data_IF_499614428961
#
_entry.id   IF_499614428961
#
_cell.length_a   1.000
_cell.length_b   1.000
_cell.length_c   1.000
_cell.angle_alpha   90.00
_cell.angle_beta   90.00
_cell.angle_gamma   90.00
#
_symmetry.space_group_name_H-M   'P 1'
#
loop_
_entity.id
_entity.type
_entity.pdbx_description
1 polymer ?
#
# COMPACT_ATOMS: atom_id res chain seq x y z
N UNK A 1 -14.95 -10.29 -3.05
CA UNK A 1 -15.65 -10.75 -1.99
C UNK A 1 -16.93 -10.82 -2.36
N UNK A 2 -18.61 -11.17 -2.61
CA UNK A 2 -19.61 -10.57 -2.33
C UNK A 2 -19.98 -10.81 -0.46
N UNK A 3 -19.87 -9.80 0.08
CA UNK A 3 -20.29 -9.72 1.61
C UNK A 3 -21.45 -9.97 1.98
N UNK A 4 -22.42 -10.89 2.45
CA UNK A 4 -23.87 -11.15 2.51
C UNK A 4 -23.63 -11.62 4.13
N UNK A 5 -25.07 -11.78 4.52
CA UNK A 5 -25.63 -12.07 5.94
C UNK A 5 -26.40 -13.55 6.01
N UNK A 6 -26.21 -13.96 4.81
CA UNK A 6 -26.86 -15.52 4.96
C UNK A 6 -25.60 -16.11 6.07
N UNK A 7 -26.52 -17.35 6.56
CA UNK A 7 -25.62 -17.43 7.71
C UNK A 7 -25.04 -18.90 6.96
N UNK A 8 -23.55 -18.48 7.04
CA UNK A 8 -22.51 -19.77 6.90
C UNK A 8 -21.67 -20.15 7.74
N UNK A 9 -21.54 -21.51 8.11
CA UNK A 9 -20.89 -22.71 9.29
C UNK A 9 -20.35 -23.18 8.42
N UNK A 10 -19.37 -23.62 9.68
CA UNK A 10 -18.41 -25.17 9.06
C UNK A 10 -19.00 -26.32 7.91
N UNK A 11 -18.89 -26.67 7.13
CA UNK A 11 -19.37 -27.43 6.38
C UNK A 11 -20.15 -27.01 4.88
N UNK A 12 -20.43 -25.59 5.05
CA UNK A 12 -21.06 -24.83 3.95
C UNK A 12 -19.80 -24.34 2.72
N UNK A 13 -18.44 -24.40 3.45
CA UNK A 13 -17.65 -23.51 2.23
C UNK A 13 -17.16 -24.66 1.44
N UNK A 14 -17.51 -23.83 0.43
CA UNK A 14 -17.60 -24.00 -1.27
C UNK A 14 -18.21 -24.59 -1.90
N UNK A 15 -19.46 -24.34 -0.89
CA UNK A 15 -21.37 -24.38 -1.59
C UNK A 15 -21.72 -22.86 -2.53
N UNK A 16 -22.55 -23.23 -3.30
CA UNK A 16 -23.40 -22.18 -3.98
C UNK A 16 -23.84 -21.24 -3.31
N UNK A 17 -23.42 -19.75 -3.50
CA UNK A 17 -24.69 -18.96 -3.16
C UNK A 17 -25.83 -18.82 -3.90
N UNK A 18 -26.89 -18.84 -4.02
CA UNK A 18 -27.95 -17.93 -5.32
C UNK A 18 -28.57 -17.24 -4.83
N UNK A 19 -28.79 -16.11 -5.94
CA UNK A 19 -29.56 -15.53 -6.21
C UNK A 19 -31.25 -15.43 -5.91
N UNK A 20 -32.38 -14.78 -6.17
CA UNK A 20 -33.72 -15.20 -6.08
C UNK A 20 -34.14 -15.62 -7.61
N UNK A 21 -33.38 -15.65 -8.27
CA UNK A 21 -33.48 -16.48 -10.00
C UNK A 21 -33.09 -17.94 -9.49
N UNK A 22 -32.55 -18.15 -8.48
CA UNK A 22 -32.08 -19.86 -8.49
C UNK A 22 -30.84 -19.92 -9.15
N UNK A 23 -30.55 -18.24 -9.64
CA UNK A 23 -28.78 -18.69 -10.21
C UNK A 23 -27.26 -18.74 -9.11
N UNK A 24 -26.59 -19.34 -9.39
CA UNK A 24 -25.05 -19.19 -8.45
C UNK A 24 -24.37 -17.69 -8.80
N UNK A 25 -24.46 -17.28 -8.04
CA UNK A 25 -23.62 -15.64 -8.18
C UNK A 25 -22.24 -15.98 -7.40
N UNK A 26 -22.40 -16.78 -6.28
CA UNK A 26 -20.97 -17.08 -5.61
C UNK A 26 -20.24 -18.19 -5.05
N UNK A 27 -19.78 -18.51 -4.61
CA UNK A 27 -19.08 -19.94 -3.73
C UNK A 27 -18.40 -19.23 -2.63
N UNK A 28 -19.05 -19.64 -1.48
CA UNK A 28 -18.98 -19.75 -0.26
C UNK A 28 -17.70 -19.64 0.20
N UNK A 29 -17.03 -19.18 1.12
CA UNK A 29 -15.26 -19.34 1.48
C UNK A 29 -15.61 -18.54 2.43
N UNK A 30 -15.69 -17.92 3.61
CA UNK A 30 -15.41 -17.56 5.08
C UNK A 30 -16.38 -16.71 5.50
N UNK A 31 -16.20 -16.22 6.43
CA UNK A 31 -16.91 -15.70 7.83
C UNK A 31 -16.22 -14.84 8.70
N UNK A 32 -16.64 -13.50 8.54
CA UNK A 32 -16.09 -12.78 10.22
C UNK A 32 -16.51 -13.19 11.42
N UNK A 33 -15.17 -14.26 12.47
CA UNK A 33 -15.58 -14.66 13.52
C UNK A 33 -14.66 -14.49 14.44
N UNK A 34 -15.32 -14.57 15.75
CA UNK A 34 -14.40 -14.40 16.90
C UNK A 34 -14.36 -15.81 17.99
N UNK A 35 -15.83 -16.67 17.38
CA UNK A 35 -15.84 -17.85 18.26
C UNK A 35 -15.96 -19.07 17.10
N UNK A 36 -15.76 -19.07 15.84
CA UNK A 36 -15.55 -19.77 14.84
C UNK A 36 -17.03 -19.88 14.59
N UNK A 37 -17.95 -19.39 15.21
CA UNK A 37 -19.59 -19.64 14.27
C UNK A 37 -19.92 -18.24 13.69
N UNK A 38 -20.72 -18.10 12.88
CA UNK A 38 -21.89 -17.15 12.26
C UNK A 38 -21.75 -16.14 13.28
N UNK A 39 -21.20 -14.78 12.88
CA UNK A 39 -21.47 -13.63 13.55
C UNK A 39 -22.40 -12.34 12.72
N UNK A 40 -22.91 -12.97 11.86
CA UNK A 40 -23.62 -12.14 10.68
C UNK A 40 -23.09 -11.17 9.50
N UNK A 41 -22.17 -12.04 9.37
CA UNK A 41 -21.06 -11.49 8.19
C UNK A 41 -20.04 -12.62 7.62
N UNK A 42 -20.85 -12.91 6.21
CA UNK A 42 -20.06 -13.92 5.14
C UNK A 42 -19.45 -13.60 4.07
N UNK A 43 -19.03 -14.22 3.16
CA UNK A 43 -17.96 -13.67 2.14
C UNK A 43 -17.99 -14.80 1.23
N UNK A 44 -18.48 -14.70 -0.11
CA UNK A 44 -18.59 -15.26 -1.17
C UNK A 44 -17.91 -14.79 -1.92
N UNK A 45 -16.66 -16.07 -2.96
CA UNK A 45 -16.27 -15.82 -4.07
C UNK A 45 -17.18 -15.47 -5.37
N UNK A 46 -17.08 -14.16 -5.81
CA UNK A 46 -17.94 -14.30 -6.54
C UNK A 46 -18.10 -15.24 -8.48
N UNK A 47 -19.19 -15.66 -8.60
CA UNK A 47 -18.78 -16.63 -9.43
C UNK A 47 -17.85 -16.79 -10.72
N UNK A 48 -17.62 -15.30 -11.46
CA UNK A 48 -16.76 -15.36 -12.73
C UNK A 48 -15.46 -15.69 -11.95
N UNK A 49 -14.86 -14.73 -10.74
CA UNK A 49 -13.49 -15.35 -10.11
C UNK A 49 -13.35 -17.22 -10.14
N UNK A 50 -14.35 -17.67 -10.01
CA UNK A 50 -14.40 -19.40 -9.34
C UNK A 50 -14.14 -19.36 -10.81
N UNK A 51 -15.43 -19.58 -11.56
CA UNK A 51 -15.61 -19.94 -13.41
C UNK A 51 -14.13 -19.57 -14.06
N UNK A 52 -12.90 -18.32 -13.67
CA UNK A 52 -11.81 -18.01 -14.26
C UNK A 52 -10.75 -19.49 -13.53
N UNK A 53 -11.10 -19.02 -12.26
CA UNK A 53 -9.49 -20.08 -11.39
C UNK A 53 -10.27 -21.41 -12.16
N UNK A 54 -11.21 -22.17 -12.26
CA UNK A 54 -11.70 -23.63 -12.45
C UNK A 54 -11.19 -23.63 -13.37
N UNK A 55 -11.33 -22.92 -14.95
CA UNK A 55 -11.17 -23.02 -15.80
C UNK A 55 -9.71 -22.94 -15.97
N UNK A 56 -8.71 -22.14 -14.99
CA UNK A 56 -7.01 -22.16 -15.01
C UNK A 56 -6.62 -23.59 -14.44
N UNK A 57 -7.47 -24.20 -13.89
CA UNK A 57 -6.97 -25.60 -12.97
C UNK A 57 -7.30 -26.38 -14.11
N UNK A 58 -7.82 -26.41 -14.62
CA UNK A 58 -8.68 -27.38 -15.75
C UNK A 58 -7.58 -27.04 -16.61
N UNK A 59 -7.26 -26.23 -17.24
CA UNK A 59 -6.76 -26.36 -18.32
C UNK A 59 -4.61 -26.12 -18.27
N UNK A 60 -4.56 -26.24 -17.01
CA UNK A 60 -3.00 -25.73 -16.65
C UNK A 60 -2.44 -26.49 -15.46
N UNK A 61 -3.79 -26.98 -14.52
CA UNK A 61 -3.15 -27.61 -13.32
C UNK A 61 -3.12 -26.49 -12.51
N UNK A 62 -2.66 -25.35 -11.98
CA UNK A 62 -2.67 -24.17 -11.56
C UNK A 62 -3.14 -23.23 -11.77
N UNK A 63 -3.07 -22.14 -11.13
CA UNK A 63 -3.65 -20.39 -11.16
C UNK A 63 -2.58 -19.22 -11.23
N UNK A 64 -2.28 -19.11 -12.46
CA UNK A 64 -1.25 -17.68 -12.68
C UNK A 64 -2.19 -16.79 -11.84
N UNK A 65 -1.63 -15.84 -11.36
CA UNK A 65 -2.22 -14.39 -11.45
C UNK A 65 -0.95 -13.70 -11.57
N UNK A 66 -1.67 -12.63 -12.27
CA UNK A 66 -0.95 -11.17 -12.78
C UNK A 66 -0.18 -10.54 -11.74
N UNK A 67 0.51 -10.31 -11.49
CA UNK A 67 1.42 -9.69 -10.77
C UNK A 67 2.19 -8.13 -11.18
N UNK A 68 2.24 -7.20 -10.13
CA UNK A 68 2.57 -5.62 -10.85
C UNK A 68 3.84 -5.35 -9.73
N UNK A 69 4.15 -6.31 -8.51
CA UNK A 69 4.99 -5.92 -8.06
C UNK A 69 4.88 -4.74 -6.72
N UNK A 70 4.17 -4.07 -6.50
CA UNK A 70 4.04 -2.77 -6.05
C UNK A 70 3.37 -3.02 -4.57
N UNK A 71 3.84 -2.58 -3.35
CA UNK A 71 2.80 -1.98 -2.18
C UNK A 71 2.06 -0.92 -2.92
N UNK A 72 0.73 -1.23 -2.19
CA UNK A 72 0.00 -0.11 -1.98
C UNK A 72 -0.78 0.37 -0.85
N UNK A 73 -1.39 1.62 -0.50
CA UNK A 73 -2.38 1.88 0.21
C UNK A 73 -3.39 2.51 -0.05
N UNK A 74 -4.08 3.21 0.61
CA UNK A 74 -5.45 3.77 0.64
C UNK A 74 -4.75 5.60 0.17
N UNK A 75 -5.42 6.29 -0.25
CA UNK A 75 -5.01 7.89 -0.79
C UNK A 75 -6.04 8.29 0.19
N UNK A 76 -6.05 9.15 1.59
CA UNK A 76 -6.73 9.90 2.39
C UNK A 76 -6.97 10.97 1.69
N UNK A 77 -8.18 12.20 2.38
CA UNK A 77 -8.30 13.29 2.01
C UNK A 77 -6.45 14.38 2.09
N UNK A 78 -6.02 14.61 3.10
CA UNK A 78 -4.67 14.65 3.14
C UNK A 78 -3.85 14.57 2.38
N UNK A 79 -3.35 13.25 2.29
CA UNK A 79 -2.76 12.67 1.13
C UNK A 79 -3.19 13.01 -0.28
N UNK A 80 -4.11 12.93 -0.62
CA UNK A 80 -4.45 13.72 -1.91
C UNK A 80 -4.03 15.31 -2.06
N UNK A 81 -4.52 15.95 -1.16
CA UNK A 81 -3.77 17.32 -1.41
C UNK A 81 -2.34 17.07 -1.15
N UNK A 82 -1.73 16.31 -0.57
CA UNK A 82 0.08 16.57 -0.35
C UNK A 82 0.42 16.41 -2.14
N UNK A 83 -0.28 15.58 -2.60
CA UNK A 83 -0.45 15.09 -3.71
C UNK A 83 -0.27 15.71 -5.19
N UNK A 84 -1.30 16.76 -4.89
CA UNK A 84 -1.55 17.74 -5.96
C UNK A 84 -3.06 17.20 -6.27
N UNK A 85 -3.79 16.29 -5.82
CA UNK A 85 -4.84 15.91 -5.99
C UNK A 85 -6.37 16.28 -5.51
N UNK A 86 -7.13 16.60 -5.94
CA UNK A 86 -8.38 17.41 -5.88
C UNK A 86 -9.84 16.64 -5.28
N UNK A 87 -9.49 14.96 -5.09
CA UNK A 87 -10.31 14.69 -4.20
C UNK A 87 -9.32 12.66 -3.78
N UNK A 88 -9.90 12.28 -2.91
CA UNK A 88 -9.02 11.27 -2.56
C UNK A 88 -9.59 9.90 -3.58
N UNK A 89 -8.41 9.39 -4.25
CA UNK A 89 -8.47 8.20 -5.21
C UNK A 89 -7.43 7.35 -5.59
N UNK A 90 -7.84 6.43 -5.93
CA UNK A 90 -6.43 5.58 -6.56
C UNK A 90 -6.06 4.74 -5.80
N UNK A 91 -4.67 4.24 -5.76
CA UNK A 91 -4.14 2.99 -4.92
C UNK A 91 -2.40 3.80 -4.56
N UNK A 92 -2.07 4.22 -4.00
CA UNK A 92 -0.98 5.09 -3.44
C UNK A 92 0.07 4.05 -3.42
N UNK A 93 1.32 4.00 -3.95
CA UNK A 93 2.25 2.89 -4.32
C UNK A 93 3.73 3.82 -3.33
N UNK A 94 3.24 3.14 -2.15
CA UNK A 94 4.73 2.65 -0.65
C UNK A 94 5.97 1.75 -1.17
N UNK A 95 5.50 1.22 -2.15
CA UNK A 95 7.23 0.61 -2.04
C UNK A 95 6.85 -0.24 -4.01
N UNK A 96 8.06 0.01 -4.27
CA UNK A 96 7.96 -0.89 -5.65
C UNK A 96 9.24 -1.71 -5.44
N UNK A 97 9.01 -3.38 -5.85
CA UNK A 97 9.79 -4.17 -6.02
C UNK A 97 10.23 -4.18 -6.53
N UNK A 98 12.40 -4.74 -6.13
CA UNK A 98 13.16 -5.10 -7.46
C UNK A 98 12.99 -6.03 -8.25
N UNK A 99 13.42 -5.55 -9.37
CA UNK A 99 12.99 -6.75 -10.34
C UNK A 99 11.20 -6.77 -11.23
N UNK A 100 10.88 -6.60 -10.25
CA UNK A 100 9.39 -6.34 -10.04
C UNK A 100 8.68 -5.84 -12.04
N UNK A 101 7.45 -6.11 -12.42
CA UNK A 101 7.26 -5.24 -13.53
C UNK A 101 6.68 -3.97 -13.39
N UNK A 102 6.78 -3.46 -12.35
CA UNK A 102 6.29 -2.33 -12.01
C UNK A 102 7.40 -1.06 -11.90
N UNK A 103 8.74 -1.96 -11.64
CA UNK A 103 9.96 -1.02 -11.62
C UNK A 103 10.40 -1.47 -13.30
N UNK A 104 10.15 -2.51 -13.68
CA UNK A 104 10.63 -2.36 -15.20
C UNK A 104 9.69 -1.63 -16.02
N UNK A 105 8.45 -0.54 -15.47
CA UNK A 105 8.04 -0.35 -16.44
C UNK A 105 7.72 1.65 -15.90
N UNK A 106 9.14 1.62 -15.18
CA UNK A 106 9.71 3.02 -14.44
C UNK A 106 8.35 3.43 -13.61
N UNK A 107 7.60 2.36 -12.85
CA UNK A 107 6.71 3.22 -11.67
C UNK A 107 7.52 3.68 -10.39
N UNK A 108 7.25 4.52 -9.48
CA UNK A 108 7.92 5.20 -8.98
C UNK A 108 6.89 5.08 -7.63
N UNK A 109 7.53 4.70 -6.09
CA UNK A 109 7.46 5.70 -5.05
C UNK A 109 6.59 6.90 -5.02
N UNK A 110 5.59 6.93 -4.42
CA UNK A 110 4.67 7.91 -4.85
C UNK A 110 3.55 8.06 -5.99
N UNK A 111 3.51 7.05 -6.87
CA UNK A 111 2.99 7.14 -8.05
C UNK A 111 1.12 6.69 -7.44
N UNK A 112 0.48 7.07 -7.78
CA UNK A 112 -1.16 6.84 -7.51
C UNK A 112 -1.62 6.31 -8.57
N UNK A 113 -2.07 5.34 -8.72
CA UNK A 113 -2.74 4.11 -9.82
C UNK A 113 -4.25 4.64 -9.59
N UNK A 114 -4.67 5.35 -11.16
CA UNK A 114 -6.39 6.06 -11.06
C UNK A 114 -6.85 4.91 -12.09
N UNK A 115 -6.27 4.23 -13.02
CA UNK A 115 -6.43 3.59 -14.13
C UNK A 115 -5.31 2.42 -14.42
N UNK A 116 -6.34 1.07 -14.34
CA UNK A 116 -5.53 -0.39 -15.20
C UNK A 116 -6.20 -0.57 -15.91
N UNK A 117 -5.71 -1.08 -17.08
CA UNK A 117 -6.18 -1.95 -17.82
C UNK A 117 -7.45 -1.00 -18.95
N UNK A 118 -7.75 0.53 -18.89
CA UNK A 118 -9.12 0.85 -19.10
C UNK A 118 -9.93 0.65 -18.16
N UNK A 119 -10.08 0.47 -16.89
CA UNK A 119 -10.43 0.09 -15.49
C UNK A 119 -10.09 1.42 -14.52
N UNK A 120 -11.17 1.70 -13.91
CA UNK A 120 -10.82 3.08 -13.55
C UNK A 120 -10.18 2.11 -11.36
N UNK A 121 -9.82 2.84 -10.81
CA UNK A 121 -8.89 1.92 -9.93
C UNK A 121 -9.40 3.76 -8.71
N UNK A 122 -10.49 3.37 -8.27
CA UNK A 122 -11.49 4.46 -7.18
C UNK A 122 -10.56 4.35 -5.85
N UNK A 123 -10.17 2.91 -5.02
CA UNK A 123 -9.54 2.78 -4.32
C UNK A 123 -7.99 1.57 -4.09
N UNK A 124 -7.53 1.68 -2.92
CA UNK A 124 -6.84 0.82 -3.59
C UNK A 124 -7.07 -0.84 -3.85
N UNK A 125 -7.80 -1.07 -2.95
CA UNK A 125 -8.49 -2.24 -2.77
C UNK A 125 -9.25 -2.82 -3.90
N UNK A 126 -9.29 -1.94 -4.72
CA UNK A 126 -9.84 -2.25 -6.53
C UNK A 126 -8.87 -2.62 -7.07
N UNK A 127 -7.51 -2.45 -7.15
CA UNK A 127 -6.29 -2.90 -8.05
C UNK A 127 -6.19 -4.10 -7.81
N UNK A 128 -5.71 -4.68 -6.21
CA UNK A 128 -5.42 -6.26 -6.80
C UNK A 128 -6.19 -7.28 -7.32
N UNK A 129 -7.58 -6.95 -7.37
CA UNK A 129 -8.67 -7.64 -8.18
C UNK A 129 -8.42 -8.04 -9.87
N UNK A 130 -8.15 -6.63 -9.95
CA UNK A 130 -8.07 -6.34 -11.45
C UNK A 130 -6.61 -6.77 -12.02
N UNK A 131 -5.75 -6.55 -11.30
CA UNK A 131 -4.18 -7.41 -11.41
C UNK A 131 -4.33 -8.72 -11.90
N UNK A 132 -4.55 -9.12 -10.71
CA UNK A 132 -4.48 -10.71 -10.25
C UNK A 132 -5.26 -11.59 -11.56
N UNK A 133 -6.48 -11.11 -11.89
CA UNK A 133 -7.28 -11.69 -12.96
C UNK A 133 -6.98 -10.88 -14.53
N UNK A 134 -6.22 -10.18 -14.35
CA UNK A 134 -4.91 -10.03 -16.24
C UNK A 134 -4.03 -11.31 -16.37
N UNK A 135 -4.23 -11.59 -17.63
CA UNK A 135 -3.42 -12.76 -17.74
C UNK A 135 -2.12 -12.57 -17.86
N UNK A 136 -0.78 -13.26 -17.07
CA UNK A 136 0.45 -13.10 -16.94
C UNK A 136 1.04 -12.80 -18.59
N UNK A 137 2.28 -11.91 -18.66
CA UNK A 137 2.82 -11.47 -19.55
C UNK A 137 1.77 -10.37 -20.22
N UNK A 138 0.81 -10.33 -20.21
CA UNK A 138 -0.08 -9.21 -20.91
C UNK A 138 0.79 -7.70 -20.48
N UNK A 139 0.77 -6.90 -21.41
CA UNK A 139 1.31 -5.53 -21.64
C UNK A 139 0.29 -4.61 -21.49
N UNK A 140 -0.13 -3.96 -20.52
CA UNK A 140 -1.48 -2.81 -20.33
C UNK A 140 -1.01 -1.66 -19.94
N UNK A 141 -1.76 -0.57 -20.02
CA UNK A 141 -1.98 0.56 -19.99
C UNK A 141 -2.03 1.00 -18.09
N UNK A 142 -1.27 1.20 -17.82
CA UNK A 142 -1.51 1.58 -16.12
C UNK A 142 -1.63 3.38 -15.95
N UNK A 143 -2.43 3.83 -15.70
CA UNK A 143 -2.38 5.38 -15.71
C UNK A 143 -2.39 5.79 -14.00
N UNK A 144 -0.93 6.43 -13.75
CA UNK A 144 -0.71 7.19 -12.94
C UNK A 144 -0.71 8.36 -12.42
N UNK A 145 -0.78 9.59 -11.37
CA UNK A 145 -0.81 10.73 -10.63
C UNK A 145 0.70 10.67 -10.55
N UNK A 146 1.44 11.44 -11.08
CA UNK A 146 3.15 11.88 -10.24
C UNK A 146 3.03 13.29 -10.54
N UNK A 147 3.39 13.49 -8.69
CA UNK A 147 3.43 14.78 -8.88
C UNK A 147 2.56 16.01 -9.51
N UNK A 148 1.17 15.57 -9.01
CA UNK A 148 0.14 16.78 -9.82
C UNK A 148 -0.25 16.44 -11.24
N UNK A 149 0.76 15.44 -12.12
CA UNK A 149 0.74 15.21 -13.10
C UNK A 149 0.08 13.46 -14.00
N UNK A 150 -0.91 13.50 -14.43
CA UNK A 150 -1.25 12.53 -14.67
C UNK A 150 -0.30 11.82 -16.13
N UNK A 151 0.01 10.53 -16.10
CA UNK A 151 0.74 9.77 -17.11
C UNK A 151 0.45 8.61 -17.48
N UNK A 152 0.74 7.50 -18.29
CA UNK A 152 0.39 6.25 -18.80
C UNK A 152 1.85 5.34 -18.78
N UNK A 153 1.83 4.44 -17.99
CA UNK A 153 3.12 3.88 -18.27
C UNK A 153 2.32 1.96 -18.71
N UNK A 154 3.24 1.73 -19.58
CA UNK A 154 3.11 0.17 -20.28
C UNK A 154 3.71 -0.74 -19.24
N UNK A 155 2.52 -1.68 -18.36
CA UNK A 155 3.85 -2.52 -17.59
C UNK A 155 3.30 -4.10 -18.14
N UNK A 156 4.43 -4.62 -18.67
CA UNK A 156 4.11 -6.12 -18.66
C UNK A 156 4.12 -6.91 -17.27
N UNK A 157 2.99 -7.71 -17.13
CA UNK A 157 2.67 -8.43 -15.94
C UNK A 157 3.39 -9.37 -15.95
N UNK A 158 3.72 -10.06 -14.60
CA UNK A 158 4.65 -10.71 -14.10
C UNK A 158 3.47 -12.22 -13.32
N UNK A 159 4.11 -12.90 -13.04
CA UNK A 159 3.42 -14.13 -12.21
C UNK A 159 3.71 -13.69 -10.68
N UNK A 160 2.32 -13.74 -9.74
CA UNK A 160 2.51 -13.45 -8.66
C UNK A 160 3.83 -14.45 -7.77
N UNK A 161 5.03 -14.33 -7.65
CA UNK A 161 5.70 -15.29 -6.30
C UNK A 161 5.48 -15.95 -5.17
N UNK A 162 5.98 -17.06 -5.28
CA UNK A 162 5.01 -17.97 -4.10
C UNK A 162 5.95 -18.08 -2.93
N UNK A 163 6.18 -16.95 -2.54
CA UNK A 163 7.24 -16.66 -1.43
C UNK A 163 6.63 -15.94 -0.83
N UNK A 164 6.86 -16.18 0.96
CA UNK A 164 6.90 -15.16 2.28
C UNK A 164 7.84 -14.49 2.08
N UNK A 165 8.32 -13.49 2.39
CA UNK A 165 9.35 -12.87 2.71
C UNK A 165 9.85 -12.46 4.76
N UNK A 166 10.36 -12.56 4.99
CA UNK A 166 10.33 -12.74 6.81
C UNK A 166 10.97 -10.99 6.83
N UNK A 167 10.83 -10.24 7.66
CA UNK A 167 10.76 -8.80 8.13
C UNK A 167 11.55 -8.94 9.42
N UNK A 168 13.26 -8.69 9.73
CA UNK A 168 14.32 -8.66 10.61
C UNK A 168 13.99 -7.46 11.52
N UNK A 169 14.61 -7.55 12.75
CA UNK A 169 13.92 -6.80 13.69
C UNK A 169 15.45 -5.62 14.07
N UNK A 170 15.51 -4.10 14.40
CA UNK A 170 16.37 -3.85 14.66
C UNK A 170 16.79 -3.04 16.09
N UNK A 171 17.50 -2.93 16.62
CA UNK A 171 17.69 -2.12 17.81
C UNK A 171 18.76 -0.96 17.42
N UNK A 172 18.75 0.25 18.62
CA UNK A 172 19.05 1.27 18.39
C UNK A 172 20.49 2.21 19.15
N UNK A 173 20.67 3.06 18.32
CA UNK A 173 21.55 4.54 18.73
C UNK A 173 21.25 5.63 18.45
N UNK A 174 21.57 6.89 19.11
CA UNK A 174 21.35 8.17 19.65
C UNK A 174 21.64 9.54 18.58
N UNK A 175 21.12 9.96 18.78
CA UNK A 175 20.27 11.03 19.20
C UNK A 175 19.65 12.31 18.65
N UNK A 176 19.56 13.55 18.14
CA UNK A 176 19.21 14.97 18.33
C UNK A 176 18.09 15.61 18.30
N UNK A 177 18.00 17.01 18.24
CA UNK A 177 17.45 17.87 18.85
C UNK A 177 15.91 18.23 18.51
N UNK A 178 15.18 19.33 19.10
CA UNK A 178 14.32 20.04 19.29
C UNK A 178 13.88 20.67 17.67
N UNK A 179 13.19 20.24 16.91
CA UNK A 179 12.87 20.58 15.32
C UNK A 179 11.08 21.18 15.24
N UNK A 180 10.56 21.70 14.32
CA UNK A 180 9.47 22.57 14.04
C UNK A 180 7.74 20.90 14.61
N UNK A 181 8.47 19.91 14.39
CA UNK A 181 7.44 18.63 14.36
C UNK A 181 7.88 18.16 15.42
N UNK A 182 8.18 18.99 16.48
CA UNK A 182 8.53 18.13 17.70
C UNK A 182 8.87 16.73 17.88
N UNK A 183 9.87 16.01 16.85
CA UNK A 183 10.18 14.82 16.96
C UNK A 183 11.75 14.41 17.20
N UNK A 184 12.45 13.76 17.72
CA UNK A 184 13.92 13.66 17.93
C UNK A 184 13.95 11.83 16.92
N UNK A 185 15.33 12.79 16.22
CA UNK A 185 15.61 11.21 15.02
C UNK A 185 16.85 11.08 15.40
N UNK A 186 17.52 10.02 14.79
CA UNK A 186 18.99 9.48 14.99
C UNK A 186 18.97 8.89 13.41
N UNK A 187 20.56 8.64 13.29
CA UNK A 187 21.47 7.98 11.96
C UNK A 187 20.83 6.57 12.46
N UNK A 188 20.63 6.09 10.87
CA UNK A 188 20.24 4.44 11.12
C UNK A 188 22.00 4.08 10.86
N UNK A 189 22.16 2.94 11.52
CA UNK A 189 23.51 2.60 11.84
C UNK A 189 23.81 1.58 10.42
N UNK A 190 24.69 1.12 10.12
CA UNK A 190 24.86 0.24 8.69
C UNK A 190 24.38 -1.31 8.64
N UNK A 191 24.31 -1.71 9.75
CA UNK A 191 23.62 -2.94 10.53
C UNK A 191 21.85 -2.74 9.87
N UNK A 192 21.02 -1.80 10.24
CA UNK A 192 19.90 -1.17 10.02
C UNK A 192 19.69 -0.83 8.74
N UNK A 193 20.99 -0.36 7.89
CA UNK A 193 20.67 -0.08 6.68
C UNK A 193 20.77 -1.38 6.04
N UNK A 194 21.58 -2.03 6.09
CA UNK A 194 21.61 -3.58 5.09
C UNK A 194 20.42 -4.52 5.93
N UNK A 195 20.51 -4.33 7.09
CA UNK A 195 19.08 -5.12 7.72
C UNK A 195 17.66 -4.92 7.38
N UNK A 196 17.35 -3.98 6.69
CA UNK A 196 16.25 -3.18 6.19
C UNK A 196 16.33 -3.22 4.72
N UNK A 197 17.51 -2.93 3.83
CA UNK A 197 17.42 -3.12 2.48
C UNK A 197 17.50 -1.24 2.18
N UNK A 198 17.27 -0.13 3.07
CA UNK A 198 17.42 0.91 3.12
C UNK A 198 18.60 2.00 2.29
N UNK A 199 18.21 2.55 0.92
CA UNK A 199 18.96 3.76 1.06
C UNK A 199 19.78 4.73 1.63
N UNK A 200 18.53 4.52 2.50
CA UNK A 200 18.34 6.25 3.64
C UNK A 200 17.68 6.10 4.63
N UNK A 201 17.41 7.23 5.64
CA UNK A 201 16.71 7.25 6.65
C UNK A 201 16.90 8.17 7.62
N UNK A 202 16.37 8.00 8.97
CA UNK A 202 16.34 8.54 10.49
C UNK A 202 15.09 7.63 11.03
N UNK A 203 15.73 7.49 12.00
CA UNK A 203 15.15 6.45 12.95
C UNK A 203 14.50 7.94 13.69
N UNK A 204 13.46 7.44 14.00
CA UNK A 204 12.75 8.75 15.05
C UNK A 204 12.90 7.96 16.75
N UNK A 205 13.39 9.01 17.25
CA UNK A 205 13.75 8.17 18.60
C UNK A 205 12.39 8.62 19.93
N UNK A 206 12.09 9.10 19.63
CA UNK A 206 10.89 10.14 20.46
C UNK A 206 9.90 11.09 19.20
N UNK A 207 8.40 11.43 19.88
CA UNK A 207 7.52 11.90 19.25
C UNK A 207 6.76 13.07 20.26
N UNK A 208 6.84 14.33 19.97
CA UNK A 208 6.28 14.87 21.23
C UNK A 208 4.87 15.33 20.50
N UNK A 209 3.98 16.40 21.76
CA UNK A 209 2.87 16.58 21.40
C UNK A 209 3.43 17.56 20.08
N UNK A 210 2.32 17.32 18.61
CA UNK A 210 2.87 18.27 17.54
C UNK A 210 2.29 17.85 15.95
N UNK A 211 2.71 17.55 14.62
CA UNK A 211 2.09 18.01 13.74
C UNK A 211 2.57 16.71 12.88
N UNK A 212 4.30 16.00 13.61
CA UNK A 212 4.11 14.36 13.54
C UNK A 212 3.56 13.68 14.30
N UNK A 213 3.38 13.51 15.80
CA UNK A 213 2.24 13.25 16.33
C UNK A 213 1.02 12.94 16.07
N UNK A 214 0.28 14.07 15.54
CA UNK A 214 -0.86 14.07 14.80
C UNK A 214 -0.97 13.65 13.27
N UNK A 215 0.40 13.42 12.64
CA UNK A 215 0.16 12.38 11.60
C UNK A 215 0.11 10.93 11.82
N UNK A 216 0.06 10.64 12.88
CA UNK A 216 0.68 9.44 13.58
C UNK A 216 1.81 8.51 13.19
N UNK A 217 2.99 9.72 13.37
CA UNK A 217 4.38 9.22 13.48
C UNK A 217 4.43 8.97 14.51
N UNK A 218 4.96 7.64 15.00
CA UNK A 218 5.64 6.95 16.63
C UNK A 218 6.82 6.76 16.53
N UNK A 219 7.49 6.81 17.71
CA UNK A 219 8.65 6.30 17.85
C UNK A 219 8.92 4.63 17.23
N UNK A 220 10.24 4.57 16.77
CA UNK A 220 10.57 3.19 16.25
C UNK A 220 10.36 3.52 14.85
N UNK A 221 9.36 3.97 14.28
CA UNK A 221 9.49 4.73 12.66
C UNK A 221 11.10 5.03 11.96
N UNK A 222 10.84 4.72 10.73
CA UNK A 222 12.19 5.30 9.80
C UNK A 222 11.86 6.05 8.77
N UNK A 223 11.94 7.41 9.31
CA UNK A 223 11.71 8.24 7.93
C UNK A 223 12.14 8.49 6.69
N UNK A 224 11.68 7.82 5.65
CA UNK A 224 12.54 7.77 4.41
C UNK A 224 12.47 8.88 3.18
N UNK A 225 11.37 9.25 3.48
CA UNK A 225 11.07 10.51 2.12
C UNK A 225 10.68 11.70 2.90
N UNK A 226 10.29 12.85 3.02
CA UNK A 226 9.66 13.95 2.97
C UNK A 226 9.52 14.42 1.80
N UNK A 227 8.05 15.16 1.53
CA UNK A 227 7.88 15.90 0.39
C UNK A 227 8.55 15.11 -1.37
N UNK A 228 8.01 13.60 -1.08
CA UNK A 228 8.63 13.11 -1.99
C UNK A 228 10.60 13.15 -2.32
N UNK A 229 11.34 13.54 -1.46
CA UNK A 229 12.45 13.72 -1.57
C UNK A 229 13.09 12.93 -0.39
N UNK A 230 14.38 11.86 -0.97
CA UNK A 230 14.56 11.11 -0.23
C UNK A 230 15.51 11.60 0.78
N UNK A 231 15.16 11.05 2.40
CA UNK A 231 15.85 11.40 3.66
C UNK A 231 16.96 10.05 3.32
N UNK A 232 18.53 11.48 3.75
CA UNK A 232 19.65 10.10 3.89
C UNK A 232 20.31 9.91 5.13
N UNK A 233 20.04 11.01 5.99
CA UNK A 233 20.41 11.74 7.25
C UNK A 233 19.90 12.38 7.71
N UNK A 234 20.03 12.70 8.99
CA UNK A 234 19.70 13.89 10.42
C UNK A 234 19.84 15.24 9.61
N UNK A 235 21.34 15.35 9.28
CA UNK A 235 21.37 16.88 8.51
C UNK A 235 20.31 17.14 7.40
N UNK A 236 20.09 16.28 6.85
CA UNK A 236 19.64 16.04 5.02
C UNK A 236 17.70 16.34 5.89
N UNK A 237 17.59 15.51 7.00
CA UNK A 237 16.13 15.71 7.29
C UNK A 237 15.83 16.92 8.25
N UNK A 238 16.92 17.49 8.77
CA UNK A 238 16.91 19.36 9.66
C UNK A 238 16.27 20.27 8.40
N UNK A 239 17.50 19.70 6.89
CA UNK A 239 17.51 21.09 6.14
C UNK A 239 16.09 20.29 4.97
N UNK A 240 15.33 19.46 5.06
CA UNK A 240 14.01 19.47 4.85
C UNK A 240 13.34 20.05 5.17
N UNK A 241 13.06 19.49 6.69
CA UNK A 241 12.39 20.23 7.60
C UNK A 241 11.71 21.73 7.93
N UNK A 242 13.24 22.28 7.63
CA UNK A 242 13.29 23.98 7.84
C UNK A 242 12.51 24.49 6.61
N UNK A 243 12.76 23.98 5.46
CA UNK A 243 12.53 24.74 4.18
C UNK A 243 11.15 24.09 3.88
N UNK A 244 10.04 23.48 4.84
CA UNK A 244 8.56 23.16 4.16
C UNK A 244 7.22 24.29 4.40
N UNK A 245 6.65 24.04 3.12
CA UNK A 245 5.69 25.62 3.42
C UNK A 245 5.17 25.32 4.44
N UNK A 246 4.88 26.34 5.31
CA UNK A 246 3.80 26.17 6.52
C UNK A 246 2.09 26.01 6.05
N UNK A 247 1.42 25.78 6.58
CA UNK A 247 0.27 25.24 6.48
C UNK A 247 -0.53 24.50 5.89
N UNK A 248 0.83 23.35 4.59
CA UNK A 248 0.24 22.65 3.59
C UNK A 248 0.79 21.05 4.28
N UNK A 249 -0.37 20.26 4.03
CA UNK A 249 -0.21 18.63 4.04
C UNK A 249 1.04 18.48 3.30
N UNK A 250 2.26 17.64 3.63
CA UNK A 250 2.84 17.38 3.14
C UNK A 250 3.04 15.55 3.70
N UNK A 251 3.41 14.96 2.60
CA UNK A 251 3.67 13.46 2.73
C UNK A 251 4.54 13.28 3.31
N UNK A 252 4.96 12.22 4.14
CA UNK A 252 6.03 11.57 4.54
C UNK A 252 6.10 9.94 4.23
N UNK A 253 6.74 9.32 3.81
CA UNK A 253 7.21 8.07 3.81
C UNK A 253 8.14 6.96 4.81
N UNK A 254 7.21 6.47 5.57
CA UNK A 254 7.98 6.18 6.94
C UNK A 254 8.38 4.27 7.26
N UNK A 255 8.80 4.00 6.97
CA UNK A 255 8.99 2.24 7.63
C UNK A 255 8.57 2.10 8.86
N UNK A 256 7.69 0.69 8.84
CA UNK A 256 7.22 0.34 9.99
C UNK A 256 7.22 -1.03 9.75
N UNK A 257 7.22 -1.99 10.79
CA UNK A 257 7.34 -3.43 10.86
C UNK A 257 6.24 -4.17 9.67
N UNK A 258 5.74 -3.07 9.46
CA UNK A 258 4.41 -3.51 8.20
C UNK A 258 4.83 -3.51 6.57
N UNK A 259 5.84 -3.03 6.72
CA UNK A 259 6.27 -2.36 5.34
C UNK A 259 5.82 -0.78 5.30
N UNK A 260 6.20 -0.04 4.34
CA UNK A 260 6.38 1.50 4.12
C UNK A 260 5.41 1.70 3.65
N UNK A 261 4.51 2.70 4.73
CA UNK A 261 3.60 3.58 4.37
C UNK A 261 3.72 5.08 4.31
N UNK A 262 2.64 5.92 3.51
CA UNK A 262 2.68 7.36 3.81
C UNK A 262 1.85 8.21 4.82
N UNK A 263 2.46 9.06 5.36
CA UNK A 263 1.35 9.93 6.32
C UNK A 263 1.51 11.30 5.83
N UNK A 264 0.15 12.00 6.23
CA UNK A 264 0.26 13.36 5.55
C UNK A 264 0.54 13.93 7.02
N UNK A 265 1.14 15.17 7.03
CA UNK A 265 1.54 16.04 8.16
C UNK A 265 0.96 17.29 7.43
N UNK A 266 0.64 18.05 8.58
CA UNK A 266 0.11 18.99 8.39
C UNK A 266 1.14 20.05 8.99
N UNK A 267 2.25 20.82 8.11
CA UNK A 267 3.44 21.55 8.58
C UNK A 267 2.74 22.93 9.32
N UNK A 268 3.20 22.96 10.80
CA UNK A 268 2.96 24.20 11.46
C UNK A 268 3.52 25.66 11.16
N UNK A 269 3.00 26.53 11.36
CA UNK A 269 4.07 28.18 11.16
C UNK A 269 5.25 27.82 11.87
N UNK A 270 5.93 28.82 11.30
CA UNK A 270 6.86 29.05 12.20
C UNK A 270 6.50 29.66 13.12
N UNK A 271 6.93 29.37 14.28
CA UNK A 271 7.33 30.17 15.77
C UNK A 271 7.73 31.29 15.59
#
# INVERSE_FOLDING_TARGET
FIQTDVAINPGNSGGPLFNLDGEVVGVNSQIYSRTGGYMGLSFSIPIEVAMDVASQLKDHGKVSRGWLGVLIQDVTLELAESFGMSKPQGALVAKVMPGSPAEKADMQVGDIVISFNGKEVSRSSSLPPVVGSTPVGKKVPVKVMRQGRSQTLWVKLGELPDKDEKIAKAETSKTSSDNRLNIQVADLTDEQRKGLELEGGVLVESVGDGAAGDAGVTEGDIILRVDGKLVNDVDAFERMIAKLPAAKSVAILVQRRGGPIFLAMKVPEPR
#
